data_IF_017978128991
#
_entry.id   IF_017978128991
#
_cell.length_a   1.000
_cell.length_b   1.000
_cell.length_c   1.000
_cell.angle_alpha   90.00
_cell.angle_beta   90.00
_cell.angle_gamma   90.00
#
_symmetry.space_group_name_H-M   'P 1'
#
loop_
_entity.id
_entity.type
_entity.pdbx_description
1 polymer ?
#
# COMPACT_ATOMS: atom_id res chain seq x y z
N UNK A 1 -11.80 -19.62 -2.20
CA UNK A 1 -11.33 -19.50 -2.33
C UNK A 1 -10.99 -18.79 -1.83
N UNK A 2 -10.33 -17.64 -1.82
CA UNK A 2 -10.44 -16.42 -1.40
C UNK A 2 -10.07 -15.16 0.35
N UNK A 3 -9.95 -16.16 0.95
CA UNK A 3 -10.31 -15.77 1.95
C UNK A 3 -8.43 -14.64 2.19
N UNK A 4 -8.02 -14.06 1.41
CA UNK A 4 -7.13 -13.70 1.50
C UNK A 4 -6.86 -12.67 2.85
N UNK A 5 -6.39 -12.68 3.83
CA UNK A 5 -5.80 -12.10 4.63
C UNK A 5 -4.83 -11.19 5.23
N UNK A 6 -4.37 -10.59 4.28
CA UNK A 6 -3.39 -10.56 4.05
C UNK A 6 -3.34 -9.13 5.40
N UNK A 7 -2.15 -9.50 6.11
CA UNK A 7 -1.91 -8.43 7.25
C UNK A 7 -0.38 -7.99 7.01
N UNK A 8 -0.26 -6.42 6.98
CA UNK A 8 1.14 -6.02 6.44
C UNK A 8 1.24 -4.07 7.44
N UNK A 9 2.22 -3.94 7.67
CA UNK A 9 2.16 -3.00 8.40
C UNK A 9 2.55 -1.70 7.12
N UNK A 10 2.20 0.05 7.40
CA UNK A 10 2.86 0.50 6.69
C UNK A 10 3.94 0.80 6.27
N UNK A 11 4.79 0.43 6.53
CA UNK A 11 6.25 0.73 6.45
C UNK A 11 6.19 -0.59 5.58
N UNK A 12 6.12 -1.73 5.56
CA UNK A 12 5.96 -2.99 4.97
C UNK A 12 5.20 -2.59 3.00
N UNK A 13 4.23 -1.67 3.29
CA UNK A 13 3.60 -1.45 2.14
C UNK A 13 4.28 -0.66 1.66
N UNK A 14 4.90 0.93 1.98
CA UNK A 14 5.78 1.47 1.80
C UNK A 14 6.98 1.11 0.90
N UNK A 15 7.52 -0.30 1.39
CA UNK A 15 8.65 -0.91 0.70
C UNK A 15 8.37 -1.66 -0.77
N UNK A 16 6.82 -1.92 -0.63
CA UNK A 16 6.67 -2.79 -1.52
C UNK A 16 6.42 -2.05 -2.70
N UNK A 17 5.61 -0.77 -2.57
CA UNK A 17 5.33 0.22 -3.32
C UNK A 17 6.26 0.94 -4.40
N UNK A 18 7.50 1.21 -3.40
CA UNK A 18 8.74 1.63 -3.89
C UNK A 18 9.53 0.92 -4.92
N UNK A 19 9.08 -0.20 -4.45
CA UNK A 19 9.56 -1.86 -5.49
C UNK A 19 8.54 -2.01 -6.82
N UNK A 20 7.23 -1.19 -6.44
CA UNK A 20 6.33 -1.33 -7.97
C UNK A 20 6.77 -0.06 -8.50
N UNK A 21 7.47 0.82 -8.23
CA UNK A 21 7.63 2.12 -8.92
C UNK A 21 6.46 3.38 -8.24
N UNK A 22 6.06 3.16 -7.41
CA UNK A 22 6.35 4.49 -6.57
C UNK A 22 6.68 5.41 -6.16
N UNK A 23 6.81 6.50 -5.99
CA UNK A 23 7.80 7.70 -5.38
C UNK A 23 7.38 8.12 -4.36
N UNK A 24 8.09 8.17 -3.07
CA UNK A 24 7.07 9.02 -1.76
C UNK A 24 7.55 10.74 -2.78
N UNK A 25 6.15 11.42 -2.83
CA UNK A 25 6.15 12.43 -3.63
C UNK A 25 6.25 13.56 -1.99
N UNK A 26 5.75 13.42 -0.97
CA UNK A 26 5.89 14.19 0.12
C UNK A 26 5.42 13.63 1.54
N UNK A 27 6.05 14.06 2.99
CA UNK A 27 6.20 13.23 4.08
C UNK A 27 5.51 14.39 5.08
N UNK A 28 4.01 13.91 5.78
CA UNK A 28 3.58 14.65 6.58
C UNK A 28 3.39 13.93 7.93
N UNK A 29 4.32 14.18 9.20
CA UNK A 29 3.71 13.48 10.20
C UNK A 29 4.23 11.90 10.01
N UNK A 30 2.90 11.37 10.16
CA UNK A 30 3.44 9.73 9.69
C UNK A 30 2.74 9.61 8.48
N UNK A 31 2.31 10.24 7.33
CA UNK A 31 1.34 10.48 6.40
C UNK A 31 2.35 10.55 5.55
N UNK A 32 2.83 8.83 4.19
CA UNK A 32 3.42 9.19 3.54
C UNK A 32 2.72 9.42 1.91
N UNK A 33 3.03 10.66 1.40
CA UNK A 33 2.50 10.59 -0.19
C UNK A 33 3.09 9.87 -1.15
N UNK A 34 2.47 9.08 -1.59
CA UNK A 34 3.20 8.08 -3.12
C UNK A 34 2.77 8.38 -4.23
N UNK A 35 3.33 8.63 -5.04
CA UNK A 35 2.62 8.86 -6.99
C UNK A 35 3.49 7.62 -7.79
N UNK A 36 2.74 7.44 -8.65
CA UNK A 36 3.30 6.86 -9.85
C UNK A 36 2.97 7.07 -11.32
N UNK A 37 4.35 7.15 -11.52
CA UNK A 37 4.53 7.69 -13.23
C UNK A 37 2.88 7.07 -13.59
N UNK A 38 2.31 6.12 -13.80
CA UNK A 38 0.98 6.01 -14.45
C UNK A 38 -0.10 7.12 -13.86
N UNK A 39 0.61 7.73 -12.79
CA UNK A 39 -1.21 8.91 -12.23
C UNK A 39 -1.45 8.59 -11.07
N UNK A 40 -1.09 6.74 -10.37
CA UNK A 40 -1.59 6.66 -9.36
C UNK A 40 -0.90 7.27 -8.13
N UNK A 41 -1.98 7.55 -7.09
CA UNK A 41 -1.57 8.29 -5.85
C UNK A 41 -2.12 7.49 -4.88
N UNK A 42 -1.58 7.24 -3.59
CA UNK A 42 -2.08 6.98 -2.74
C UNK A 42 -1.77 7.67 -1.11
N UNK A 43 -1.97 7.59 -0.08
CA UNK A 43 -0.97 7.92 1.30
C UNK A 43 -1.47 6.73 2.34
N UNK A 44 0.31 6.52 2.74
CA UNK A 44 0.10 5.50 3.72
C UNK A 44 -0.27 5.63 4.88
N UNK A 45 -0.14 5.73 6.10
CA UNK A 45 0.15 5.97 7.45
C UNK A 45 0.91 5.28 7.64
N UNK A 46 2.07 5.68 8.38
CA UNK A 46 3.29 4.48 9.05
C UNK A 46 3.41 5.13 10.28
N UNK A 47 2.82 3.86 10.99
CA UNK A 47 3.24 4.43 12.05
C UNK A 47 4.07 2.63 12.28
N UNK A 48 4.91 3.21 13.84
CA UNK A 48 5.77 1.87 14.19
C UNK A 48 5.20 0.94 14.84
N UNK A 49 5.68 -0.42 14.02
CA UNK A 49 4.96 -1.82 14.29
C UNK A 49 3.84 -1.56 14.70
N UNK A 50 2.79 -1.21 13.66
CA UNK A 50 1.59 -0.86 13.55
C UNK A 50 1.16 -1.52 12.02
N UNK A 51 -0.17 -2.45 11.96
CA UNK A 51 -0.61 -3.16 10.98
C UNK A 51 -1.73 -2.16 10.30
N UNK A 52 -1.42 -2.10 9.06
CA UNK A 52 -2.70 -1.36 8.62
C UNK A 52 -3.69 -1.61 9.16
N UNK A 53 -5.01 -1.34 9.03
CA UNK A 53 -6.36 -1.86 9.73
C UNK A 53 -7.03 -2.43 8.03
N UNK A 54 -7.69 -3.59 7.64
CA UNK A 54 -7.78 -4.52 6.63
C UNK A 54 -8.88 -3.48 5.89
N UNK A 55 -9.96 -2.43 6.74
CA UNK A 55 -10.27 -1.94 5.60
C UNK A 55 -9.54 -0.77 5.01
N UNK A 56 -8.59 0.00 5.50
CA UNK A 56 -7.83 0.84 4.76
C UNK A 56 -6.85 0.33 3.68
N UNK A 57 -6.42 -0.85 3.96
CA UNK A 57 -5.64 -1.40 3.33
C UNK A 57 -6.61 -1.53 1.96
N UNK A 58 -7.93 -2.38 2.16
CA UNK A 58 -8.20 -2.70 0.97
C UNK A 58 -8.58 -1.70 0.14
N UNK A 59 -9.03 -0.16 0.61
CA UNK A 59 -9.11 0.57 0.06
C UNK A 59 -8.05 1.11 -0.60
N UNK A 60 -6.99 0.87 0.11
CA UNK A 60 -5.82 1.35 -0.85
C UNK A 60 -5.50 0.42 -1.88
N UNK A 61 -5.77 -0.72 -1.92
CA UNK A 61 -5.10 -1.61 -2.99
C UNK A 61 -6.56 -1.40 -3.96
N UNK A 62 -7.61 -1.79 -3.67
CA UNK A 62 -8.64 -1.28 -4.99
C UNK A 62 -8.81 0.08 -5.73
N UNK A 63 -8.81 1.04 -4.72
CA UNK A 63 -9.09 2.54 -5.12
C UNK A 63 -8.23 3.25 -5.07
N UNK A 64 -7.04 3.15 -4.57
CA UNK A 64 -5.64 3.82 -5.45
C UNK A 64 -4.48 3.06 -5.54
N UNK A 65 -4.52 1.95 -5.70
CA UNK A 65 -3.46 1.15 -6.80
C UNK A 65 -4.63 0.51 -7.90
N UNK A 66 -5.64 0.54 -7.47
CA UNK A 66 -6.26 -0.02 -9.19
C UNK A 66 -6.16 -1.78 -9.15
N UNK A 67 -6.20 -2.57 -8.00
CA UNK A 67 -5.58 -3.69 -7.75
C UNK A 67 -6.68 -4.58 -7.42
N UNK A 68 -6.85 -5.54 -7.79
CA UNK A 68 -7.38 -6.85 -7.39
C UNK A 68 -6.78 -7.38 -5.87
N UNK A 69 -7.22 -8.23 -5.03
CA UNK A 69 -6.44 -7.96 -3.81
C UNK A 69 -5.26 -9.74 -4.01
N UNK A 70 -6.03 -10.40 -5.23
CA UNK A 70 -4.95 -11.36 -5.58
C UNK A 70 -3.76 -10.77 -6.32
N UNK A 71 -4.30 -9.50 -7.10
CA UNK A 71 -2.89 -9.34 -7.95
C UNK A 71 -2.23 -8.17 -6.41
N UNK A 72 -2.42 -8.25 -5.60
CA UNK A 72 -1.62 -7.15 -4.09
C UNK A 72 -1.23 -7.85 -3.61
N UNK A 73 -1.81 -9.38 -3.75
CA UNK A 73 -0.74 -10.79 -3.14
C UNK A 73 0.28 -10.98 -4.42
N UNK A 74 0.28 -10.98 -4.94
CA UNK A 74 1.61 -11.41 -5.76
C UNK A 74 2.44 -10.34 -5.75
N UNK A 75 1.95 -8.94 -5.56
CA UNK A 75 3.59 -8.09 -5.06
C UNK A 75 3.69 -7.86 -4.20
N UNK A 76 3.06 -8.53 -3.11
CA UNK A 76 3.78 -8.85 -1.49
C UNK A 76 4.58 -9.70 -1.73
N UNK A 77 3.94 -11.53 -2.47
CA UNK A 77 4.67 -11.99 -2.20
C UNK A 77 5.76 -12.46 -3.48
N UNK A 78 6.04 -11.21 -4.29
CA UNK A 78 7.04 -11.33 -5.38
C UNK A 78 8.12 -10.19 -5.00
#
# INVERSE_FOLDING_TARGET
MGNQQIVISGKELLRILIKAGFEVNNIKGSHYRLKHQDGRKTTIPVHKNEDLPKGLLRKIVREDLELTMDEFEQLVNG
#
